data_IF_605642090814
#
_entry.id   IF_605642090814
#
_cell.length_a   1.000
_cell.length_b   1.000
_cell.length_c   1.000
_cell.angle_alpha   90.00
_cell.angle_beta   90.00
_cell.angle_gamma   90.00
#
_symmetry.space_group_name_H-M   'P 1'
#
loop_
_entity.id
_entity.type
_entity.pdbx_description
1 polymer ?
#
# COMPACT_ATOMS: atom_id res chain seq x y z
N UNK A 1 4.07 -24.08 -6.11
CA UNK A 1 2.92 -23.55 -5.67
C UNK A 1 2.48 -22.62 -6.06
N UNK A 2 1.35 -21.42 -5.47
CA UNK A 2 0.99 -19.98 -5.93
C UNK A 2 2.31 -19.01 -5.80
N UNK A 3 2.96 -19.13 -5.21
CA UNK A 3 4.25 -17.75 -5.51
C UNK A 3 5.41 -18.61 -6.49
N UNK A 4 4.77 -19.55 -7.46
CA UNK A 4 6.01 -19.24 -8.40
C UNK A 4 5.10 -19.24 -10.16
N UNK A 5 3.80 -19.10 -9.83
CA UNK A 5 3.10 -17.94 -10.84
C UNK A 5 2.56 -16.79 -10.79
N UNK A 6 2.72 -16.27 -9.52
CA UNK A 6 2.39 -14.62 -9.44
C UNK A 6 3.51 -13.89 -9.20
N UNK A 7 3.62 -12.66 -9.69
CA UNK A 7 4.74 -11.63 -9.05
C UNK A 7 4.78 -11.17 -8.20
N UNK A 8 3.78 -10.95 -7.47
CA UNK A 8 3.33 -10.74 -6.19
C UNK A 8 2.35 -11.63 -5.47
N UNK A 9 2.12 -11.50 -4.03
CA UNK A 9 0.99 -12.20 -3.20
C UNK A 9 0.76 -11.35 -2.02
N UNK A 10 -0.01 -10.92 -1.94
CA UNK A 10 -0.67 -9.97 -0.85
C UNK A 10 -1.44 -11.45 0.20
N UNK A 11 -0.87 -11.15 1.48
CA UNK A 11 -1.34 -12.21 2.71
C UNK A 11 -1.54 -11.61 4.10
N UNK A 12 -2.57 -11.57 4.23
CA UNK A 12 -3.14 -10.88 5.23
C UNK A 12 -3.30 -12.20 6.25
N UNK A 13 -2.56 -12.00 7.77
CA UNK A 13 -3.01 -12.84 8.66
C UNK A 13 -4.09 -12.93 9.39
N UNK A 14 -5.00 -13.80 9.66
CA UNK A 14 -6.40 -13.61 10.11
C UNK A 14 -5.64 -13.33 11.64
N UNK A 15 -5.26 -13.50 12.13
CA UNK A 15 -4.46 -13.89 13.93
C UNK A 15 -4.73 -11.86 13.86
N UNK A 16 -3.99 -11.15 12.85
CA UNK A 16 -4.01 -10.14 13.27
C UNK A 16 -5.08 -8.82 13.04
N UNK A 17 -5.85 -9.37 12.27
CA UNK A 17 -7.08 -8.99 12.22
C UNK A 17 -8.09 -9.06 13.46
N UNK A 18 -7.73 -10.50 14.00
CA UNK A 18 -8.73 -10.23 15.34
C UNK A 18 -7.94 -8.94 16.34
N UNK A 19 -7.14 -8.54 16.13
CA UNK A 19 -5.95 -7.77 17.23
C UNK A 19 -6.55 -6.14 16.60
N UNK A 20 -7.39 -5.74 15.52
CA UNK A 20 -7.96 -5.08 15.67
C UNK A 20 -9.33 -4.89 15.33
N UNK A 21 -9.70 -5.78 15.79
CA UNK A 21 -11.14 -6.09 16.09
C UNK A 21 -11.15 -5.75 18.06
N UNK A 22 -12.57 -5.47 18.45
CA UNK A 22 -13.14 -5.39 19.43
C UNK A 22 -12.93 -6.41 19.88
N UNK A 23 -13.00 -6.76 21.34
CA UNK A 23 -13.03 -8.58 21.79
C UNK A 23 -13.89 -8.93 22.09
N UNK A 24 -15.03 -8.66 21.85
CA UNK A 24 -15.99 -8.50 22.23
C UNK A 24 -16.99 -9.07 20.57
N UNK A 25 -16.29 -8.93 19.46
CA UNK A 25 -16.91 -8.84 17.90
C UNK A 25 -16.78 -10.17 17.79
N UNK A 26 -18.15 -10.63 17.47
CA UNK A 26 -18.66 -12.03 16.86
C UNK A 26 -17.97 -12.46 15.84
N UNK A 27 -17.27 -14.06 15.49
CA UNK A 27 -16.94 -14.51 14.60
C UNK A 27 -17.02 -14.21 13.24
N UNK A 28 -18.66 -13.73 13.06
CA UNK A 28 -19.31 -14.05 11.97
C UNK A 28 -19.15 -12.08 11.18
N UNK A 29 -19.09 -11.29 12.38
CA UNK A 29 -18.47 -9.79 12.16
C UNK A 29 -17.14 -9.50 11.80
N UNK A 30 -16.09 -10.32 12.72
CA UNK A 30 -14.70 -10.58 12.29
C UNK A 30 -14.36 -10.79 10.68
N UNK A 31 -15.20 -12.25 10.51
CA UNK A 31 -14.93 -12.45 8.97
C UNK A 31 -15.44 -11.24 7.48
N UNK A 32 -16.30 -10.14 8.06
CA UNK A 32 -16.80 -9.81 7.32
C UNK A 32 -15.84 -7.99 7.31
N UNK A 33 -15.27 -7.59 8.28
CA UNK A 33 -14.58 -6.84 8.63
C UNK A 33 -12.79 -7.35 7.81
N UNK A 34 -12.79 -8.61 7.78
CA UNK A 34 -11.48 -9.11 6.79
C UNK A 34 -11.60 -8.96 5.18
N UNK A 35 -13.16 -8.92 4.86
CA UNK A 35 -13.62 -9.28 3.78
C UNK A 35 -13.38 -7.60 3.35
N UNK A 36 -13.99 -6.94 4.21
CA UNK A 36 -14.34 -5.33 3.87
C UNK A 36 -12.67 -4.16 3.93
N UNK A 37 -11.71 -5.13 4.65
CA UNK A 37 -10.24 -4.68 4.15
C UNK A 37 -9.55 -5.20 3.13
N UNK A 38 -10.04 -6.43 2.76
CA UNK A 38 -9.53 -6.62 1.63
C UNK A 38 -10.51 -6.12 0.30
N UNK A 39 -11.07 -6.00 0.34
CA UNK A 39 -11.50 -4.96 -0.63
C UNK A 39 -11.55 -3.82 -0.56
N UNK A 40 -11.45 -3.08 0.43
CA UNK A 40 -10.59 -1.59 0.24
C UNK A 40 -9.63 -1.96 -0.51
N UNK A 41 -8.47 -2.70 0.09
CA UNK A 41 -7.07 -2.54 -0.25
C UNK A 41 -6.77 -3.14 -1.71
N UNK A 42 -7.64 -3.65 -2.17
CA UNK A 42 -7.95 -4.10 -4.24
C UNK A 42 -8.53 -3.32 -4.42
N UNK A 43 -9.51 -2.01 -4.17
CA UNK A 43 -9.98 -0.94 -4.64
C UNK A 43 -9.17 -0.23 -4.35
N UNK A 44 -8.04 0.43 -3.63
CA UNK A 44 -7.04 1.19 -3.20
C UNK A 44 -5.84 1.37 -4.45
N UNK A 45 -5.58 -0.38 -4.42
CA UNK A 45 -5.09 -0.66 -5.76
C UNK A 45 -5.03 -0.11 -7.44
N UNK A 46 -6.44 -1.23 -6.94
CA UNK A 46 -7.14 -0.82 -8.86
C UNK A 46 -7.72 0.90 -8.96
N UNK A 47 -7.57 1.43 -8.02
CA UNK A 47 -8.13 2.80 -8.09
C UNK A 47 -7.03 3.41 -8.54
N UNK A 48 -5.96 3.24 -8.15
CA UNK A 48 -4.73 4.51 -8.63
C UNK A 48 -4.35 4.10 -10.34
N UNK A 49 -5.00 2.79 -10.49
CA UNK A 49 -4.83 2.07 -12.43
C UNK A 49 -5.97 2.87 -12.99
N UNK A 50 -7.62 3.02 -12.32
CA UNK A 50 -8.32 3.43 -13.09
C UNK A 50 -9.46 4.15 -13.10
N UNK A 51 -9.04 5.09 -12.18
CA UNK A 51 -9.73 6.73 -11.95
C UNK A 51 -8.74 7.64 -11.57
N UNK A 52 -9.49 8.42 -12.43
CA UNK A 52 -8.93 10.15 -12.25
C UNK A 52 -9.03 10.61 -10.67
N UNK A 53 -7.72 10.88 -10.41
CA UNK A 53 -7.15 11.31 -9.33
C UNK A 53 -6.38 12.93 -9.33
N UNK A 54 -5.99 13.61 -8.19
CA UNK A 54 -5.20 14.88 -8.31
C UNK A 54 -3.94 14.47 -8.84
N UNK A 55 -3.60 13.37 -8.48
CA UNK A 55 -1.75 12.74 -8.76
C UNK A 55 -2.04 11.42 -8.87
N UNK A 56 -2.25 11.12 -10.30
CA UNK A 56 -2.34 10.05 -11.02
C UNK A 56 -0.97 9.34 -11.52
N UNK A 57 -0.81 8.17 -11.50
CA UNK A 57 0.10 7.15 -11.47
C UNK A 57 -0.14 6.23 -12.41
N UNK A 58 1.23 6.22 -13.82
CA UNK A 58 1.16 5.16 -14.70
C UNK A 58 0.82 3.66 -14.09
N UNK A 59 0.58 2.32 -14.75
CA UNK A 59 0.31 1.31 -15.05
C UNK A 59 1.74 0.89 -14.54
N UNK A 60 3.00 1.77 -15.54
CA UNK A 60 4.09 1.00 -15.62
C UNK A 60 4.85 1.32 -14.12
N UNK A 61 4.93 2.16 -13.16
CA UNK A 61 5.52 2.50 -11.96
C UNK A 61 4.75 2.02 -10.97
N UNK A 62 3.40 1.50 -11.16
CA UNK A 62 2.70 0.39 -10.20
C UNK A 62 3.70 -1.02 -10.29
N UNK A 63 3.52 -1.61 -11.94
CA UNK A 63 3.83 -2.73 -12.28
C UNK A 63 5.48 -3.29 -11.62
N UNK A 64 6.25 -1.81 -11.77
CA UNK A 64 7.60 -1.63 -11.38
C UNK A 64 8.47 -2.30 -9.95
N UNK A 65 7.04 -1.67 -8.96
CA UNK A 65 7.04 -2.57 -7.33
C UNK A 65 6.53 -3.60 -7.49
N UNK A 66 5.45 -4.18 -7.88
CA UNK A 66 4.63 -5.35 -8.15
C UNK A 66 5.28 -5.98 -8.32
N UNK A 67 5.92 -6.26 -9.84
CA UNK A 67 6.74 -7.44 -10.83
C UNK A 67 7.45 -7.67 -10.06
N UNK A 68 7.58 -9.17 -9.85
CA UNK A 68 8.27 -10.20 -9.51
C UNK A 68 8.77 -10.08 -8.05
N UNK A 69 7.71 -8.88 -7.35
CA UNK A 69 8.14 -8.94 -5.73
C UNK A 69 7.78 -9.73 -5.04
N UNK A 70 7.58 -10.99 -5.13
CA UNK A 70 7.00 -12.09 -3.95
C UNK A 70 6.23 -11.49 -2.99
N UNK A 71 6.53 -11.55 -1.33
CA UNK A 71 5.66 -11.29 -0.54
C UNK A 71 5.22 -10.03 -0.54
N UNK A 72 3.86 -9.19 -0.34
CA UNK A 72 3.65 -8.13 -0.04
C UNK A 72 2.64 -8.02 1.36
N UNK A 73 2.81 -6.83 1.83
CA UNK A 73 1.77 -6.70 3.07
C UNK A 73 0.94 -5.44 2.99
N UNK A 74 -0.38 -5.31 3.68
CA UNK A 74 -1.08 -4.34 2.92
C UNK A 74 -1.34 -3.75 4.77
N UNK A 75 -1.52 -1.93 4.76
CA UNK A 75 -1.89 -1.56 5.72
C UNK A 75 -3.16 -0.29 5.15
N UNK A 76 -4.15 -0.14 5.76
CA UNK A 76 -5.05 0.53 5.73
C UNK A 76 -5.29 1.21 7.28
N UNK A 77 -5.51 2.52 6.57
CA UNK A 77 -5.64 3.58 7.83
C UNK A 77 -6.87 4.45 7.24
N UNK A 78 -8.04 4.79 7.98
CA UNK A 78 -9.13 5.85 8.01
C UNK A 78 -9.26 6.66 9.01
N UNK A 79 -9.28 7.68 8.65
CA UNK A 79 -9.73 9.23 9.83
C UNK A 79 -10.32 10.50 9.15
N UNK A 80 -11.34 10.69 10.26
CA UNK A 80 -12.20 12.05 9.46
C UNK A 80 -11.30 13.37 10.05
N UNK A 81 -12.06 14.95 9.76
CA UNK A 81 -11.50 16.12 9.98
C UNK A 81 -10.39 16.29 9.28
N UNK A 82 -10.07 17.70 10.34
CA UNK A 82 -8.84 18.09 9.18
C UNK A 82 -7.69 17.54 8.95
N UNK A 83 -7.45 16.64 9.86
CA UNK A 83 -5.76 16.14 9.35
C UNK A 83 -6.17 14.77 9.03
N UNK A 84 -7.12 14.47 8.30
CA UNK A 84 -7.83 12.92 8.25
C UNK A 84 -7.03 12.40 7.25
N UNK A 85 -6.36 12.97 6.35
CA UNK A 85 -4.98 12.01 5.19
C UNK A 85 -4.09 11.54 6.13
N UNK A 86 -3.50 12.67 6.74
CA UNK A 86 -1.97 12.25 7.93
C UNK A 86 -2.75 10.99 8.89
N UNK A 87 -3.28 11.77 9.65
CA UNK A 87 -3.86 10.68 10.55
C UNK A 87 -4.03 9.47 9.98
N UNK A 88 -4.93 9.04 8.72
CA UNK A 88 -5.19 7.86 8.15
C UNK A 88 -3.78 7.61 7.87
N UNK A 89 -2.88 8.19 7.35
CA UNK A 89 -1.11 7.40 7.15
C UNK A 89 -0.96 6.72 8.14
N UNK A 90 -0.86 7.56 9.72
CA UNK A 90 -0.47 7.24 10.64
C UNK A 90 -0.91 6.13 11.35
N UNK A 91 -2.23 5.60 11.01
CA UNK A 91 -3.12 4.64 11.09
C UNK A 91 -2.85 3.72 10.48
N UNK A 92 -2.45 3.90 9.04
CA UNK A 92 -2.12 3.02 7.97
C UNK A 92 -0.60 2.21 8.58
N UNK A 93 0.28 2.78 8.68
CA UNK A 93 1.89 2.33 9.32
C UNK A 93 1.55 1.74 10.29
N UNK A 94 0.65 2.21 11.51
CA UNK A 94 0.43 1.82 12.85
C UNK A 94 -0.61 0.22 12.82
N UNK A 95 -0.91 0.26 10.99
CA UNK A 95 -2.21 -1.21 11.76
C UNK A 95 -0.87 -2.64 11.98
N UNK A 96 -1.65 -3.45 13.16
CA UNK A 96 -0.86 -4.83 13.11
C UNK A 96 -0.55 -5.51 11.30
N UNK A 97 -1.31 -5.15 10.45
CA UNK A 97 -0.78 -6.49 9.12
C UNK A 97 0.04 -5.75 8.69
N UNK A 98 1.00 -4.32 8.87
CA UNK A 98 2.26 -3.66 8.57
C UNK A 98 2.99 -3.44 9.19
N UNK A 99 2.83 -3.07 10.87
CA UNK A 99 3.55 -2.85 11.66
C UNK A 99 4.87 -3.38 11.72
N UNK A 100 5.17 -4.99 11.57
CA UNK A 100 5.77 -6.15 11.91
C UNK A 100 6.81 -6.28 10.03
N UNK A 101 6.69 -5.26 9.38
CA UNK A 101 6.94 -6.13 8.06
C UNK A 101 7.49 -4.67 7.37
N UNK A 102 7.53 -3.32 6.98
CA UNK A 102 7.92 -1.95 6.54
C UNK A 102 9.31 -2.32 6.28
N UNK A 103 9.99 -2.48 7.43
CA UNK A 103 11.54 -2.57 7.50
C UNK A 103 12.22 -3.68 6.44
N UNK A 104 12.54 -3.36 5.55
CA UNK A 104 13.07 -4.03 4.31
C UNK A 104 12.67 -4.13 2.85
N UNK A 105 11.21 -3.82 3.16
CA UNK A 105 10.22 -3.82 1.59
C UNK A 105 11.49 -2.59 1.00
N UNK A 106 11.41 -3.32 -0.09
CA UNK A 106 12.03 -2.85 -1.41
C UNK A 106 11.52 -1.38 -2.32
N UNK A 107 9.81 -1.86 -2.48
CA UNK A 107 8.73 -0.85 -3.01
C UNK A 107 7.83 -0.87 -1.88
N UNK A 108 6.98 -0.11 -1.95
CA UNK A 108 6.08 0.81 -1.42
C UNK A 108 5.10 1.79 -1.91
N UNK A 109 3.97 1.20 -2.13
CA UNK A 109 3.04 1.63 -3.28
C UNK A 109 1.79 2.62 -1.96
N UNK A 110 1.44 3.74 -2.25
CA UNK A 110 0.54 4.70 -1.38
C UNK A 110 -0.36 4.70 -2.02
N UNK A 111 -1.95 4.78 -1.78
CA UNK A 111 -3.19 5.64 -2.47
C UNK A 111 -3.64 5.83 -1.23
N UNK A 112 -3.69 7.56 -1.41
CA UNK A 112 -4.35 8.54 -0.54
C UNK A 112 -6.10 8.47 -1.22
N UNK A 113 -6.76 8.17 -0.37
CA UNK A 113 -8.68 8.51 -0.96
C UNK A 113 -9.13 9.27 -0.24
N UNK A 114 -10.24 10.23 -0.90
CA UNK A 114 -11.20 11.11 -0.54
C UNK A 114 -11.85 11.81 -1.24
N UNK A 115 -12.44 12.71 -0.52
CA UNK A 115 -13.18 13.27 -1.55
C UNK A 115 -12.36 14.74 -1.98
N UNK A 116 -13.60 14.98 -3.09
CA UNK A 116 -12.81 15.69 -4.16
C UNK A 116 -12.07 17.06 -3.13
N UNK A 117 -12.63 17.45 -2.20
CA UNK A 117 -12.11 18.73 -1.04
C UNK A 117 -11.14 18.78 -0.57
N UNK A 118 -10.16 16.78 -0.44
CA UNK A 118 -9.22 16.66 0.13
C UNK A 118 -8.06 17.64 -0.68
N UNK A 119 -7.25 17.88 0.38
CA UNK A 119 -6.24 19.44 -0.22
C UNK A 119 -5.16 18.82 -0.44
N UNK A 120 -4.05 19.53 -1.57
CA UNK A 120 -2.53 18.78 -1.67
C UNK A 120 -1.88 18.75 -0.55
N UNK A 121 -1.92 19.48 0.39
CA UNK A 121 -1.32 19.78 1.39
C UNK A 121 -1.32 18.61 2.27
N UNK A 122 -2.43 18.16 2.45
CA UNK A 122 -2.90 16.91 3.15
C UNK A 122 -2.12 15.77 2.71
N UNK A 123 -2.78 15.63 1.32
CA UNK A 123 -2.09 14.59 0.10
C UNK A 123 -0.62 14.54 0.67
N UNK A 124 0.40 15.63 0.55
CA UNK A 124 2.05 15.65 0.66
C UNK A 124 2.17 15.58 2.14
N UNK A 125 1.22 15.59 2.85
CA UNK A 125 1.86 15.38 4.36
C UNK A 125 1.58 14.23 4.45
N UNK A 126 0.59 13.48 4.29
CA UNK A 126 0.09 11.32 4.43
C UNK A 126 1.79 10.90 3.77
N UNK A 127 2.26 11.38 2.87
CA UNK A 127 2.60 10.95 1.78
C UNK A 127 4.30 10.76 2.58
N UNK A 128 4.21 12.05 3.37
CA UNK A 128 5.80 11.89 3.95
C UNK A 128 5.78 11.53 5.25
N UNK A 129 4.39 11.23 5.69
CA UNK A 129 4.40 10.67 7.59
C UNK A 129 4.50 9.02 6.95
N UNK A 130 4.27 8.58 5.62
CA UNK A 130 4.60 6.94 5.61
C UNK A 130 6.39 6.67 5.03
N UNK A 131 6.57 7.72 3.77
CA UNK A 131 8.12 7.97 3.67
C UNK A 131 9.01 7.63 4.97
N UNK A 132 8.90 8.73 5.80
CA UNK A 132 9.61 8.85 6.83
C UNK A 132 9.93 7.22 7.54
N UNK A 133 9.22 6.84 7.49
CA UNK A 133 8.89 5.01 8.03
C UNK A 133 9.58 3.87 6.64
N UNK A 134 9.69 4.36 5.75
CA UNK A 134 9.79 3.50 5.14
C UNK A 134 11.52 3.75 4.94
N UNK A 135 12.17 2.26 4.10
CA UNK A 135 13.56 2.37 3.71
C UNK A 135 14.41 2.89 3.32
N UNK A 136 15.50 4.01 3.10
CA UNK A 136 15.95 4.93 2.28
C UNK A 136 16.21 4.13 1.15
N UNK A 137 16.11 2.90 0.73
CA UNK A 137 16.36 2.37 -0.81
C UNK A 137 14.87 2.01 -1.61
N UNK A 138 13.73 1.96 -0.27
CA UNK A 138 12.81 1.89 -0.80
C UNK A 138 12.21 2.73 -2.45
N UNK A 139 11.63 2.36 -3.36
CA UNK A 139 10.92 2.77 -4.42
C UNK A 139 9.78 3.33 -3.77
N UNK A 140 9.41 4.43 -3.67
CA UNK A 140 8.12 5.16 -3.38
C UNK A 140 7.34 5.42 -4.21
N UNK A 141 6.06 5.19 -4.99
CA UNK A 141 5.26 5.35 -5.44
C UNK A 141 3.79 5.71 -4.38
N UNK A 142 3.20 7.47 -4.87
CA UNK A 142 1.96 7.62 -4.07
C UNK A 142 1.18 8.16 -5.58
N UNK A 143 -0.31 8.05 -5.64
CA UNK A 143 -1.65 8.74 -6.04
C UNK A 143 -2.60 8.53 -5.08
N UNK A 144 -3.28 9.85 -5.88
CA UNK A 144 -4.75 10.09 -4.87
C UNK A 144 -5.55 9.27 -5.68
N UNK A 145 -6.92 9.07 -5.26
CA UNK A 145 -8.24 8.80 -5.52
C UNK A 145 -8.91 9.34 -5.70
N UNK A 146 -10.20 9.92 -6.08
CA UNK A 146 -10.99 10.13 -5.44
C UNK A 146 -12.13 9.92 -5.20
N UNK A 147 -12.71 9.33 -4.04
CA UNK A 147 -14.45 8.60 -3.88
C UNK A 147 -15.18 9.71 -2.73
N UNK A 148 -16.28 9.91 -3.28
CA UNK A 148 -17.46 10.34 -2.63
C UNK A 148 -18.28 9.79 -1.84
N UNK A 149 -17.76 8.77 -1.68
CA UNK A 149 -18.51 7.84 -0.47
C UNK A 149 -17.95 7.95 0.89
N UNK A 150 -16.60 8.28 0.79
CA UNK A 150 -16.18 8.77 2.27
C UNK A 150 -16.66 10.06 2.76
N UNK A 151 -17.19 10.88 2.12
CA UNK A 151 -17.57 12.31 3.06
C UNK A 151 -16.09 12.74 3.58
N UNK A 152 -16.59 12.97 4.49
CA UNK A 152 -15.28 14.17 5.19
C UNK A 152 -13.87 13.17 5.72
N UNK A 153 -14.40 11.63 5.27
CA UNK A 153 -12.74 10.83 6.01
C UNK A 153 -11.82 10.86 4.77
N UNK A 154 -10.88 10.85 5.13
CA UNK A 154 -9.73 10.19 4.54
C UNK A 154 -8.97 8.65 4.65
N UNK A 155 -9.03 8.17 3.75
CA UNK A 155 -8.39 6.74 3.56
C UNK A 155 -6.89 6.43 3.12
N UNK A 156 -6.40 5.73 3.84
CA UNK A 156 -4.89 5.44 3.16
C UNK A 156 -4.75 4.54 2.94
N UNK A 157 -4.08 3.70 1.54
CA UNK A 157 -3.86 2.11 1.50
C UNK A 157 -2.32 2.09 1.51
N UNK A 158 -1.56 1.25 1.94
CA UNK A 158 0.11 1.27 1.96
C UNK A 158 -0.02 -0.28 1.66
N UNK A 159 0.53 -0.40 0.24
CA UNK A 159 1.21 -2.09 0.44
C UNK A 159 2.63 -1.93 0.33
N UNK A 160 3.61 -2.52 0.98
CA UNK A 160 4.84 -2.93 0.93
C UNK A 160 5.02 -4.43 0.19
N UNK A 161 6.23 -3.91 -0.54
CA UNK A 161 6.55 -5.47 -1.30
C UNK A 161 7.88 -5.36 -1.59
N UNK A 162 8.41 -6.45 -1.55
CA UNK A 162 9.73 -7.09 -2.33
C UNK A 162 11.02 -7.31 -0.87
N UNK A 163 10.13 -8.13 -0.21
CA UNK A 163 10.79 -8.56 0.89
C UNK A 163 11.45 -10.01 0.64
N UNK A 164 12.80 -10.18 1.00
CA UNK A 164 14.11 -11.14 0.72
C UNK A 164 14.52 -11.17 -0.50
N UNK A 165 15.80 -11.65 -0.93
CA UNK A 165 16.56 -12.03 -2.00
C UNK A 165 15.51 -12.14 -3.31
N UNK A 166 15.48 -11.79 -4.14
CA UNK A 166 15.33 -11.72 -5.41
C UNK A 166 15.78 -12.92 -5.74
N UNK A 167 14.84 -13.68 -6.28
CA UNK A 167 15.46 -14.66 -7.50
C UNK A 167 15.99 -13.75 -8.68
N UNK A 168 16.88 -14.07 -8.75
CA UNK A 168 17.90 -13.50 -9.85
C UNK A 168 17.25 -12.32 -10.98
N UNK A 169 17.74 -10.80 -10.02
CA UNK A 169 18.17 -9.96 -10.90
C UNK A 169 19.71 -10.39 -11.55
N UNK A 170 19.50 -11.04 -12.73
CA UNK A 170 20.41 -11.17 -13.39
C UNK A 170 21.11 -9.78 -13.98
N UNK A 171 22.04 -9.52 -13.13
CA UNK A 171 22.96 -8.21 -14.02
C UNK A 171 23.21 -8.25 -15.35
N UNK A 172 22.54 -7.87 -15.94
CA UNK A 172 22.88 -7.59 -17.54
C UNK A 172 24.57 -6.89 -17.03
N UNK A 173 25.48 -8.14 -17.00
CA UNK A 173 26.70 -7.23 -17.57
C UNK A 173 26.72 -6.29 -18.86
N UNK A 174 27.28 -5.12 -18.76
CA UNK A 174 27.47 -4.79 -19.93
C UNK A 174 28.51 -4.99 -20.82
N UNK A 175 28.99 -5.99 -21.60
CA UNK A 175 30.23 -6.84 -21.96
C UNK A 175 29.47 -5.98 -23.47
N UNK A 176 30.05 -4.72 -23.74
CA UNK A 176 30.44 -4.37 -25.22
C UNK A 176 31.01 -2.89 -24.70
N UNK A 177 32.44 -3.05 -24.65
CA UNK A 177 33.46 -2.12 -24.75
C UNK A 177 34.92 -3.39 -24.79
N UNK A 178 35.16 -3.94 -25.45
CA UNK A 178 36.46 -4.15 -25.93
C UNK A 178 35.88 -4.78 -27.94
N UNK A 179 36.74 -3.92 -28.46
CA UNK A 179 36.92 -4.16 -29.54
C UNK A 179 37.19 -3.08 -30.32
N UNK A 180 38.02 -2.11 -30.47
CA UNK A 180 39.11 -1.75 -31.61
C UNK A 180 40.42 -1.29 -31.22
#
# INVERSE_FOLDING_TARGET
>A
ALRDVLDTLIVIPNDRLLQISDKDIKASEAYLKSDEILSNGVKGISGLITQPGVINVDFADVKTILKDAGNAVLGIGRSTGEQRAPNAAQAAISSPLLEATMDGAEGVLITITGSEDLKLQEINEAARVITEKADDNAEIIFGHTIDETLGDAGEVTVVAAGFGPRPNRRVKESSEFENN
#
